data_IF_216014492015
#
_entry.id   IF_216014492015
#
_cell.length_a   1.000
_cell.length_b   1.000
_cell.length_c   1.000
_cell.angle_alpha   90.00
_cell.angle_beta   90.00
_cell.angle_gamma   90.00
#
_symmetry.space_group_name_H-M   'P 1'
#
loop_
_entity.id
_entity.type
_entity.pdbx_description
1 polymer ?
#
# COMPACT_ATOMS: atom_id res chain seq x y z
N UNK A 1 -39.64 41.84 -20.49
CA UNK A 1 -40.63 40.73 -20.39
C UNK A 1 -40.06 39.21 -19.88
N UNK A 2 -40.14 39.26 -18.54
CA UNK A 2 -39.96 37.59 -18.10
C UNK A 2 -40.63 36.44 -18.52
N UNK A 3 -40.12 35.85 -18.79
CA UNK A 3 -41.00 33.93 -19.13
C UNK A 3 -40.83 33.58 -17.76
N UNK A 4 -42.27 33.09 -17.25
CA UNK A 4 -41.50 32.46 -15.65
C UNK A 4 -42.46 31.36 -16.13
N UNK A 5 -41.25 30.16 -16.57
CA UNK A 5 -41.67 28.94 -15.87
C UNK A 5 -42.69 28.19 -15.22
N UNK A 6 -43.63 27.68 -15.33
CA UNK A 6 -44.30 26.83 -13.85
C UNK A 6 -43.54 25.73 -13.46
N UNK A 7 -43.31 25.40 -12.36
CA UNK A 7 -42.75 24.64 -11.59
C UNK A 7 -43.56 23.34 -11.94
N UNK A 8 -42.67 22.46 -13.13
CA UNK A 8 -42.66 21.47 -13.68
C UNK A 8 -42.13 20.01 -12.80
N UNK A 9 -43.41 19.86 -12.45
CA UNK A 9 -43.26 18.51 -11.06
C UNK A 9 -42.99 17.30 -12.15
N UNK A 10 -42.01 16.71 -12.69
CA UNK A 10 -42.03 15.78 -13.02
C UNK A 10 -42.03 14.32 -12.09
N UNK A 11 -43.46 13.77 -12.51
CA UNK A 11 -44.02 12.70 -11.99
C UNK A 11 -42.66 11.60 -12.50
N UNK A 12 -41.96 11.16 -11.78
CA UNK A 12 -40.99 9.79 -11.96
C UNK A 12 -41.63 8.47 -12.62
N UNK A 13 -42.50 8.01 -13.44
CA UNK A 13 -43.07 6.97 -13.69
C UNK A 13 -42.32 6.18 -14.51
N UNK A 14 -41.51 5.31 -13.21
CA UNK A 14 -40.94 4.10 -13.87
C UNK A 14 -40.42 2.92 -12.38
N UNK A 15 -41.20 1.89 -12.57
CA UNK A 15 -40.62 0.61 -11.25
C UNK A 15 -39.14 0.52 -10.97
N UNK A 16 -38.14 0.79 -12.43
CA UNK A 16 -36.71 0.78 -11.94
C UNK A 16 -36.44 1.67 -10.63
N UNK A 17 -37.11 3.27 -10.74
CA UNK A 17 -36.58 4.23 -9.82
C UNK A 17 -37.26 3.65 -8.25
N UNK A 18 -38.00 3.00 -8.02
CA UNK A 18 -38.71 2.38 -6.62
C UNK A 18 -37.54 1.69 -5.88
N UNK A 19 -36.88 0.78 -6.57
CA UNK A 19 -35.79 -0.26 -5.71
C UNK A 19 -34.56 0.24 -5.32
N UNK A 20 -34.14 1.25 -6.28
CA UNK A 20 -32.54 2.21 -5.82
C UNK A 20 -32.74 2.69 -5.12
N UNK A 21 -33.68 3.48 -4.90
CA UNK A 21 -33.99 4.90 -3.27
C UNK A 21 -34.43 4.29 -2.27
N UNK A 22 -35.26 2.74 -2.68
CA UNK A 22 -35.94 2.41 -1.10
C UNK A 22 -35.36 1.50 -0.34
N UNK A 23 -33.87 1.42 -0.90
CA UNK A 23 -32.53 -0.02 -0.36
C UNK A 23 -32.26 1.02 0.62
N UNK A 24 -32.60 0.58 1.88
CA UNK A 24 -31.72 1.25 2.97
C UNK A 24 -30.07 1.05 2.43
N UNK A 25 -29.56 2.17 2.73
CA UNK A 25 -28.02 2.30 2.86
C UNK A 25 -27.66 0.81 3.41
N UNK A 26 -26.31 0.59 3.24
CA UNK A 26 -25.80 -0.78 3.69
C UNK A 26 -25.31 -0.76 4.99
N UNK A 27 -25.62 -0.67 5.96
CA UNK A 27 -25.32 -0.37 7.68
C UNK A 27 -23.74 -0.80 7.56
N UNK A 28 -23.31 0.51 7.79
CA UNK A 28 -21.38 -0.13 8.17
C UNK A 28 -21.47 -0.31 9.14
N UNK A 29 -20.81 -1.38 9.29
CA UNK A 29 -20.16 -2.45 10.19
C UNK A 29 -19.78 -1.63 11.38
N UNK A 30 -20.01 -1.35 12.38
CA UNK A 30 -18.87 -0.65 14.08
C UNK A 30 -17.83 -0.61 13.64
N UNK A 31 -16.58 -0.01 13.37
CA UNK A 31 -15.59 0.18 13.57
C UNK A 31 -15.20 -0.25 15.34
N UNK A 32 -14.39 -1.35 15.34
CA UNK A 32 -13.66 -1.23 16.80
C UNK A 32 -12.42 0.03 16.93
N UNK A 33 -13.39 0.55 18.44
CA UNK A 33 -12.61 1.65 18.73
C UNK A 33 -11.27 1.30 19.70
N UNK A 34 -10.18 1.58 19.22
CA UNK A 34 -9.02 1.42 19.54
C UNK A 34 -8.19 2.52 20.15
N UNK A 35 -9.08 3.08 20.57
CA UNK A 35 -8.69 4.76 21.43
C UNK A 35 -7.35 5.31 20.31
N UNK A 36 -6.91 5.30 19.23
CA UNK A 36 -5.80 5.68 18.74
C UNK A 36 -6.37 7.43 18.20
N UNK A 37 -6.06 8.11 18.43
CA UNK A 37 -6.21 9.27 17.54
C UNK A 37 -5.11 9.68 16.85
N UNK A 38 -6.13 10.39 15.44
CA UNK A 38 -5.58 10.19 14.30
C UNK A 38 -4.06 11.54 14.43
N UNK A 39 -3.22 11.57 13.70
CA UNK A 39 -2.04 12.42 13.69
C UNK A 39 -0.92 11.98 14.86
N UNK A 40 -1.33 11.68 15.89
CA UNK A 40 -0.27 10.36 16.93
C UNK A 40 0.19 9.26 16.40
N UNK A 41 1.58 9.19 16.58
CA UNK A 41 2.46 7.43 16.44
C UNK A 41 2.07 6.77 17.52
N UNK A 42 1.33 5.84 16.62
CA UNK A 42 0.85 4.42 17.02
C UNK A 42 1.93 4.23 18.36
N UNK A 43 1.76 2.85 19.32
CA UNK A 43 2.30 2.05 20.20
C UNK A 43 3.65 1.28 19.33
N UNK A 44 4.99 1.62 19.36
CA UNK A 44 5.66 1.30 19.14
C UNK A 44 6.16 1.69 17.55
N UNK A 45 5.15 2.09 17.11
CA UNK A 45 5.04 2.65 15.93
C UNK A 45 4.68 1.52 14.95
N UNK A 46 3.67 0.82 15.15
CA UNK A 46 2.80 -0.04 15.02
C UNK A 46 3.96 -1.40 14.55
N UNK A 47 4.75 -1.41 15.26
CA UNK A 47 5.67 -2.88 14.73
C UNK A 47 5.09 -3.93 16.02
N UNK A 48 5.47 -5.48 15.80
CA UNK A 48 5.03 -6.31 15.98
C UNK A 48 6.39 -7.11 16.43
N UNK A 49 6.33 -8.52 17.00
CA UNK A 49 7.64 -9.51 16.69
C UNK A 49 7.66 -9.90 15.97
N UNK A 50 6.77 -10.12 14.95
CA UNK A 50 6.96 -11.05 13.93
C UNK A 50 7.59 -10.10 13.19
N UNK A 51 6.99 -8.89 12.54
CA UNK A 51 7.55 -7.89 11.45
C UNK A 51 8.53 -6.80 12.17
N UNK A 52 9.33 -6.41 12.62
CA UNK A 52 10.33 -5.79 13.31
C UNK A 52 10.50 -4.40 12.41
N UNK A 53 10.43 -4.48 11.04
CA UNK A 53 10.34 -3.73 10.13
C UNK A 53 9.32 -2.80 9.41
N UNK A 54 8.27 -3.75 9.95
CA UNK A 54 6.36 -2.78 9.37
C UNK A 54 6.25 -1.98 9.96
N UNK A 55 5.74 -0.83 9.95
CA UNK A 55 5.39 0.52 10.65
C UNK A 55 3.62 0.54 10.08
N UNK A 56 3.14 -0.77 9.93
CA UNK A 56 1.52 -0.50 9.83
C UNK A 56 0.84 -1.68 10.26
N UNK A 57 -0.40 -1.07 10.61
CA UNK A 57 -1.21 -2.05 11.20
C UNK A 57 -2.68 -2.62 10.13
N UNK A 58 -2.79 -3.58 10.07
CA UNK A 58 -4.21 -3.84 8.95
C UNK A 58 -5.78 -3.97 9.37
N UNK A 59 -6.00 -3.43 8.55
CA UNK A 59 -7.64 -3.70 8.97
C UNK A 59 -8.52 -4.99 8.38
N UNK A 60 -8.51 -6.01 8.65
CA UNK A 60 -8.71 -7.00 8.07
C UNK A 60 -10.20 -7.29 7.30
N UNK A 61 -10.38 -7.82 6.31
CA UNK A 61 -11.80 -7.75 5.59
C UNK A 61 -12.54 -9.28 6.62
N UNK A 62 -12.16 -9.93 6.80
CA UNK A 62 -13.02 -11.48 7.32
C UNK A 62 -13.93 -10.98 8.52
N UNK A 63 -13.03 -10.00 9.85
CA UNK A 63 -12.94 -9.56 10.81
C UNK A 63 -13.49 -7.92 11.19
N UNK A 64 -12.91 -7.47 10.59
CA UNK A 64 -12.71 -5.88 10.57
C UNK A 64 -11.96 -5.43 11.54
N UNK A 65 -11.52 -6.27 12.33
CA UNK A 65 -10.32 -5.95 13.83
C UNK A 65 -9.01 -5.45 13.09
N UNK A 66 -8.48 -5.01 13.94
CA UNK A 66 -7.10 -4.29 13.59
C UNK A 66 -5.57 -4.84 14.19
N UNK A 67 -5.29 -5.49 13.42
CA UNK A 67 -3.49 -6.35 13.67
C UNK A 67 -2.46 -5.66 13.16
N UNK A 68 -1.41 -6.42 13.78
CA UNK A 68 -0.04 -5.07 13.23
C UNK A 68 0.33 -6.64 12.10
N UNK A 69 -0.13 -7.66 11.90
CA UNK A 69 0.34 -8.66 11.03
C UNK A 69 -0.56 -9.32 10.95
N UNK A 70 -0.06 -10.37 9.76
CA UNK A 70 -1.51 -11.83 9.76
C UNK A 70 -0.93 -12.76 10.35
N UNK A 71 0.37 -13.35 10.79
CA UNK A 71 0.75 -13.90 12.02
C UNK A 71 0.17 -13.33 13.59
N UNK A 72 -0.27 -12.17 13.98
CA UNK A 72 -0.77 -11.75 15.20
C UNK A 72 -2.36 -11.93 15.06
N UNK A 73 -2.97 -12.14 13.37
CA UNK A 73 -4.42 -11.86 13.36
C UNK A 73 -4.48 -13.59 13.77
N UNK A 74 -3.97 -14.70 12.91
CA UNK A 74 -4.24 -15.90 13.09
C UNK A 74 -3.96 -16.43 14.76
N UNK A 75 -3.13 -16.18 15.65
CA UNK A 75 -2.56 -16.03 16.71
C UNK A 75 -3.91 -16.14 17.77
N UNK A 76 -4.98 -14.50 17.59
CA UNK A 76 -6.05 -14.15 18.45
C UNK A 76 -7.38 -14.72 17.56
N UNK A 77 -7.48 -15.30 16.26
CA UNK A 77 -8.76 -15.37 15.40
C UNK A 77 -8.54 -16.97 14.95
N UNK A 78 -9.63 -17.13 15.37
CA UNK A 78 -9.91 -18.91 14.63
C UNK A 78 -10.52 -18.88 13.47
N UNK A 79 -9.86 -18.07 12.55
CA UNK A 79 -10.11 -18.12 11.40
C UNK A 79 -9.34 -17.93 10.29
N UNK A 80 -9.28 -18.24 8.97
CA UNK A 80 -8.14 -18.20 7.98
C UNK A 80 -7.81 -16.76 7.57
N UNK A 81 -6.74 -16.03 7.27
CA UNK A 81 -6.86 -14.37 6.94
C UNK A 81 -7.11 -14.14 5.38
N UNK A 82 -8.12 -12.98 5.74
CA UNK A 82 -8.44 -12.78 3.97
C UNK A 82 -7.49 -11.15 4.07
N UNK A 83 -7.25 -11.31 2.37
CA UNK A 83 -6.85 -9.73 2.27
C UNK A 83 -7.16 -8.78 3.04
N UNK A 84 -6.53 -7.97 3.64
CA UNK A 84 -6.45 -6.14 4.25
C UNK A 84 -6.43 -5.43 3.30
N UNK A 85 -7.67 -4.96 2.77
CA UNK A 85 -7.65 -3.63 1.86
C UNK A 85 -7.73 -2.85 2.62
N UNK A 86 -7.35 -2.32 4.00
CA UNK A 86 -6.99 -0.96 4.56
C UNK A 86 -5.99 -1.20 5.36
N UNK A 87 -5.64 -0.24 5.63
CA UNK A 87 -4.25 -0.25 6.87
C UNK A 87 -4.46 1.03 7.40
N UNK A 88 -3.53 1.19 8.84
CA UNK A 88 -3.34 2.30 9.55
C UNK A 88 -1.68 2.78 9.43
N UNK A 89 -1.47 3.87 9.42
CA UNK A 89 -0.11 4.01 9.14
C UNK A 89 0.33 3.99 10.98
N UNK A 90 1.31 3.63 10.99
CA UNK A 90 2.29 3.85 12.35
C UNK A 90 2.85 5.00 12.82
N UNK A 91 3.25 6.27 11.68
CA UNK A 91 3.43 7.31 11.80
C UNK A 91 2.20 8.84 12.43
N UNK A 92 1.74 8.53 11.51
CA UNK A 92 0.45 9.45 11.91
C UNK A 92 -0.97 8.41 11.99
N UNK A 93 -1.16 7.59 12.34
CA UNK A 93 -2.55 6.48 12.87
C UNK A 93 -3.25 7.06 11.88
N UNK A 94 -3.00 7.21 10.51
CA UNK A 94 -4.59 7.46 10.34
C UNK A 94 -4.72 6.25 9.35
N UNK A 95 -5.94 5.87 8.93
CA UNK A 95 -6.67 4.43 8.68
C UNK A 95 -6.93 5.27 6.65
N UNK A 96 -5.86 4.57 5.92
CA UNK A 96 -5.32 4.41 4.40
C UNK A 96 -6.04 3.39 3.89
N UNK A 97 -6.42 3.13 1.94
CA UNK A 97 -6.42 2.19 1.53
C UNK A 97 -5.04 1.23 1.11
N UNK A 98 -4.89 0.17 1.27
CA UNK A 98 -3.82 -0.61 1.30
C UNK A 98 -2.95 -0.13 0.32
N UNK A 99 -1.37 0.13 0.06
CA UNK A 99 -0.71 0.72 -0.26
C UNK A 99 1.00 0.88 0.33
N UNK A 100 1.75 -0.41 -0.42
CA UNK A 100 2.58 -0.99 0.42
C UNK A 100 4.04 -0.23 0.36
N UNK A 101 3.90 1.24 -0.62
CA UNK A 101 5.49 1.71 -0.16
C UNK A 101 5.19 2.80 0.73
N UNK A 102 4.39 3.33 0.72
CA UNK A 102 4.46 4.82 1.77
C UNK A 102 3.38 5.35 1.85
N UNK A 103 2.66 6.21 3.18
CA UNK A 103 1.22 6.77 3.54
C UNK A 103 0.85 7.84 2.68
N UNK A 104 -0.38 7.53 2.18
CA UNK A 104 -0.41 8.81 1.73
C UNK A 104 -0.83 10.25 2.47
N UNK A 105 -1.05 10.63 3.29
CA UNK A 105 -1.13 11.21 4.36
C UNK A 105 0.47 11.70 4.81
N UNK A 106 1.43 10.83 5.59
CA UNK A 106 2.82 11.54 6.09
C UNK A 106 3.81 11.21 5.48
N UNK A 107 3.43 10.46 4.41
CA UNK A 107 4.58 9.99 3.01
C UNK A 107 5.80 9.33 4.29
N UNK A 108 5.32 8.91 4.91
CA UNK A 108 6.91 7.91 5.32
C UNK A 108 6.78 6.63 4.75
N UNK A 109 7.78 5.93 4.74
CA UNK A 109 7.88 4.47 4.36
C UNK A 109 7.53 3.27 5.42
N UNK A 110 6.78 2.82 5.16
CA UNK A 110 6.24 1.86 6.65
C UNK A 110 6.80 0.61 5.75
N UNK A 111 7.32 0.08 4.86
CA UNK A 111 8.23 -0.97 5.24
C UNK A 111 9.68 -1.02 4.97
N UNK A 112 10.23 -1.59 5.49
CA UNK A 112 11.86 -1.31 5.47
C UNK A 112 12.18 -1.08 4.37
N UNK A 113 13.11 -0.16 4.23
CA UNK A 113 14.16 0.78 3.13
C UNK A 113 14.29 -0.07 2.31
N UNK A 114 13.59 0.12 0.75
CA UNK A 114 13.95 -0.40 -0.20
C UNK A 114 15.26 -0.49 -0.74
N UNK A 115 15.79 -1.78 -0.71
CA UNK A 115 17.13 -2.13 -0.51
C UNK A 115 17.96 -0.66 -1.11
N UNK A 116 19.04 -0.34 -0.57
CA UNK A 116 20.06 0.59 -1.49
C UNK A 116 20.48 -0.64 -2.14
N UNK A 117 20.69 -0.15 -3.42
CA UNK A 117 20.99 -1.30 -4.58
C UNK A 117 22.53 -1.17 -4.77
N UNK A 118 23.25 -1.23 -3.46
CA UNK A 118 24.43 -1.18 -2.90
C UNK A 118 24.62 -2.34 -1.97
N UNK A 119 24.50 -3.64 -2.31
CA UNK A 119 24.74 -5.13 -2.07
C UNK A 119 23.08 -5.49 -1.51
N UNK A 120 22.87 -6.69 -1.99
CA UNK A 120 21.78 -7.60 -1.30
C UNK A 120 22.66 -8.81 -0.76
N UNK A 121 22.84 -9.11 0.78
CA UNK A 121 23.97 -9.93 1.27
C UNK A 121 24.96 -9.90 1.44
N UNK A 122 25.70 -9.22 0.77
CA UNK A 122 27.27 -9.39 0.26
C UNK A 122 27.45 -9.67 -1.14
N UNK A 123 26.46 -10.24 -2.12
CA UNK A 123 26.96 -10.53 -3.55
C UNK A 123 26.13 -10.02 -4.40
N UNK A 124 26.67 -8.20 -4.24
CA UNK A 124 26.07 -7.19 -5.02
C UNK A 124 26.06 -7.72 -6.92
N UNK A 125 24.98 -7.32 -7.24
CA UNK A 125 25.10 -7.39 -8.66
C UNK A 125 25.38 -5.82 -8.89
N UNK A 126 26.27 -6.24 -9.95
CA UNK A 126 26.99 -4.78 -10.24
C UNK A 126 26.59 -4.19 -11.29
N UNK A 127 25.33 -3.25 -11.11
CA UNK A 127 24.22 -2.40 -11.92
C UNK A 127 24.53 -0.63 -11.72
N UNK A 128 25.33 -1.00 -13.06
CA UNK A 128 26.11 0.54 -13.14
C UNK A 128 25.23 1.53 -13.24
N UNK A 129 24.17 1.38 -13.24
CA UNK A 129 22.98 2.86 -12.48
C UNK A 129 23.02 3.01 -11.35
N UNK A 130 22.85 1.98 -10.61
CA UNK A 130 22.64 2.43 -9.42
C UNK A 130 24.04 2.34 -7.84
N UNK A 131 24.77 2.63 -9.12
CA UNK A 131 26.70 2.29 -8.54
C UNK A 131 27.19 4.10 -8.61
N UNK A 132 27.68 4.19 -7.53
CA UNK A 132 27.78 5.82 -7.20
C UNK A 132 29.08 5.73 -8.35
N UNK A 133 28.86 6.94 -8.89
CA UNK A 133 30.09 7.85 -9.25
C UNK A 133 31.48 7.14 -9.32
N UNK A 134 31.78 7.68 -8.12
CA UNK A 134 33.23 7.30 -7.02
C UNK A 134 33.44 6.61 -6.65
N UNK A 135 32.40 4.79 -7.25
CA UNK A 135 32.84 3.94 -7.11
C UNK A 135 34.20 2.95 -8.47
N UNK A 136 34.84 2.37 -7.79
CA UNK A 136 35.91 2.48 -9.18
C UNK A 136 35.51 0.77 -9.85
N UNK A 137 34.54 -0.17 -9.33
CA UNK A 137 34.17 -1.22 -9.95
C UNK A 137 32.69 -0.42 -10.41
N UNK A 138 32.62 0.75 -10.94
CA UNK A 138 31.51 0.95 -12.04
C UNK A 138 31.91 0.74 -12.79
N UNK A 139 33.21 1.26 -14.04
CA UNK A 139 33.80 1.82 -15.05
C UNK A 139 34.85 0.01 -15.67
N UNK A 140 35.03 -0.50 -14.36
CA UNK A 140 35.86 -1.55 -15.15
C UNK A 140 34.79 -2.87 -15.26
N UNK A 141 35.23 -3.39 -16.10
CA UNK A 141 34.90 -4.29 -16.86
C UNK A 141 34.72 -5.65 -15.93
N UNK A 142 33.48 -6.39 -16.45
CA UNK A 142 33.17 -7.88 -15.35
C UNK A 142 34.24 -8.58 -16.18
N UNK A 143 34.55 -9.59 -15.59
CA UNK A 143 36.01 -10.38 -15.67
C UNK A 143 34.74 -11.56 -16.47
N UNK A 144 35.18 -12.00 -17.66
CA UNK A 144 34.50 -12.97 -18.59
C UNK A 144 33.44 -12.69 -19.68
N UNK A 145 33.31 -11.41 -19.53
CA UNK A 145 32.93 -10.56 -20.83
C UNK A 145 33.50 -10.52 -22.12
N UNK A 146 33.17 -11.86 -22.97
CA UNK A 146 34.01 -11.55 -24.51
C UNK A 146 33.61 -10.29 -25.17
N UNK A 147 34.40 -9.12 -26.17
CA UNK A 147 34.52 -8.61 -26.73
C UNK A 147 33.73 -8.98 -28.21
N UNK A 148 32.56 -8.83 -28.55
CA UNK A 148 32.05 -9.44 -30.09
C UNK A 148 32.85 -8.45 -30.84
N UNK A 149 33.66 -9.24 -31.83
CA UNK A 149 33.92 -9.20 -33.43
C UNK A 149 32.92 -8.78 -34.14
N UNK A 150 33.09 -7.69 -34.72
CA UNK A 150 32.72 -6.74 -36.02
C UNK A 150 32.74 -8.14 -37.00
N UNK A 151 31.68 -8.56 -38.08
CA UNK A 151 31.71 -9.28 -38.67
C UNK A 151 31.76 -8.18 -39.95
N UNK A 152 32.96 -8.64 -40.81
CA UNK A 152 33.20 -7.90 -41.76
C UNK A 152 34.42 -8.64 -42.39
N UNK A 153 34.90 -9.85 -43.21
CA UNK A 153 35.93 -10.61 -44.10
C UNK A 153 35.04 -10.72 -45.68
N UNK A 154 34.85 -9.75 -46.24
CA UNK A 154 34.70 -10.20 -47.53
C UNK A 154 35.72 -11.13 -48.05
N UNK A 155 35.12 -12.08 -49.16
CA UNK A 155 36.44 -12.75 -49.78
C UNK A 155 34.86 -13.08 -51.09
#
# INVERSE_FOLDING_TARGET
MVFKLPEVKFLRVGSAAFTSRNQALPRKKPKEALGIVAGQELPRRGRCSHYGKSYRWFRFSCCAKVFPCDKCHDAETDHPNEHANRMICGFCSREQIYRPENCGVCRAVLIGKAGSGFWEGGKGTRNKVLMSRKDPRKYKRRPGSTPGGSSSKKK
#
